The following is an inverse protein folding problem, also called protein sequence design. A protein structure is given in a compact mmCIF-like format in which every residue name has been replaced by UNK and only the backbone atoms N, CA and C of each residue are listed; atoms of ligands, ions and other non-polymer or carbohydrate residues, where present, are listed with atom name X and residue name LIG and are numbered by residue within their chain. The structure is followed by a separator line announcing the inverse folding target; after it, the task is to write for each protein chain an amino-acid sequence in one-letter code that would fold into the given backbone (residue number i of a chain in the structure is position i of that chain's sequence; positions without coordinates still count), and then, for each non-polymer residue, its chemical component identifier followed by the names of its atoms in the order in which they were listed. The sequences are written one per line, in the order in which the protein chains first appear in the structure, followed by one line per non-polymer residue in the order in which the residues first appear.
data_IF_819136344131
#
_entry.id   IF_819136344131
#
_cell.length_a   1.000
_cell.length_b   1.000
_cell.length_c   1.000
_cell.angle_alpha   90.00
_cell.angle_beta   90.00
_cell.angle_gamma   90.00
#
_symmetry.space_group_name_H-M   'P 1'
#
loop_
_entity.id
_entity.type
_entity.pdbx_description
1 polymer ?
#
# COMPACT_ATOMS: atom_id res chain seq x y z
N UNK A 1 -18.84 36.76 19.57
CA UNK A 1 -17.79 36.44 19.68
C UNK A 1 -17.17 34.94 19.83
N UNK A 2 -16.91 33.77 19.43
CA UNK A 2 -16.32 32.53 19.18
C UNK A 2 -17.60 31.68 18.67
N UNK A 3 -16.90 31.43 17.40
CA UNK A 3 -18.02 30.77 16.32
C UNK A 3 -16.98 29.39 15.50
N UNK A 4 -15.75 28.73 15.94
CA UNK A 4 -14.71 28.45 15.81
C UNK A 4 -14.37 26.73 16.76
N UNK A 5 -15.37 25.70 17.14
CA UNK A 5 -14.84 24.94 18.22
C UNK A 5 -16.27 23.95 18.23
N UNK A 6 -16.15 23.01 16.74
CA UNK A 6 -15.62 22.07 16.83
C UNK A 6 -15.84 21.08 15.77
N UNK A 7 -14.76 21.61 15.07
CA UNK A 7 -14.56 20.82 12.98
C UNK A 7 -13.15 19.90 13.73
N UNK A 8 -12.48 19.47 14.78
CA UNK A 8 -11.59 19.05 15.60
C UNK A 8 -11.83 17.54 15.81
N UNK A 9 -13.09 16.72 15.62
CA UNK A 9 -13.65 15.17 16.23
C UNK A 9 -13.63 14.79 15.11
N UNK A 10 -13.70 15.16 13.53
CA UNK A 10 -13.80 14.23 12.64
C UNK A 10 -12.62 13.89 12.17
N UNK A 11 -11.01 14.18 12.33
CA UNK A 11 -9.75 13.15 12.19
C UNK A 11 -9.61 11.72 12.45
N UNK A 12 -10.28 11.53 13.97
CA UNK A 12 -9.51 10.32 13.95
C UNK A 12 -10.30 8.74 14.16
N UNK A 13 -10.96 8.23 13.06
CA UNK A 13 -11.65 7.40 12.05
C UNK A 13 -11.36 7.27 10.60
N UNK A 14 -10.49 7.57 10.51
CA UNK A 14 -9.32 6.88 9.28
C UNK A 14 -8.66 5.52 9.91
N UNK A 15 -9.46 4.78 10.52
CA UNK A 15 -8.54 3.36 10.56
C UNK A 15 -7.36 3.19 10.41
N UNK A 16 -5.98 3.42 10.23
CA UNK A 16 -4.60 2.53 9.69
C UNK A 16 -4.56 0.97 9.35
N UNK A 17 -6.20 0.57 8.94
CA UNK A 17 -6.36 -0.75 8.62
C UNK A 17 -5.82 -0.54 6.50
N UNK A 18 -4.62 -0.77 6.61
CA UNK A 18 -4.18 -1.56 5.49
C UNK A 18 -5.12 -2.20 4.91
N UNK A 19 -6.22 -2.73 4.05
CA UNK A 19 -6.96 -3.35 3.59
C UNK A 19 -5.47 -4.44 2.86
N UNK A 20 -5.80 -6.23 3.46
CA UNK A 20 -5.25 -7.10 2.84
C UNK A 20 -4.23 -7.16 1.71
N UNK A 21 -5.76 -6.47 0.78
CA UNK A 21 -5.06 -6.66 -0.83
C UNK A 21 -4.71 -5.47 -1.10
N UNK A 22 -3.97 -4.61 -0.20
CA UNK A 22 -3.74 -3.24 -1.01
C UNK A 22 -1.97 -3.56 -1.01
N UNK A 23 -1.66 -2.81 -2.17
CA UNK A 23 0.26 -2.81 -2.28
C UNK A 23 0.84 -2.01 -1.65
N UNK A 24 1.28 -2.02 -0.87
CA UNK A 24 2.23 -1.12 0.64
C UNK A 24 3.52 -1.01 -0.44
N UNK A 25 3.89 0.72 -0.57
CA UNK A 25 5.20 1.52 -1.03
C UNK A 25 5.80 1.22 0.48
N UNK A 26 7.28 0.62 0.46
CA UNK A 26 8.32 0.45 1.09
C UNK A 26 8.85 1.74 1.08
N UNK A 27 10.29 2.46 2.04
CA UNK A 27 11.19 3.39 2.05
C UNK A 27 11.92 2.96 0.83
N UNK A 28 12.17 2.07 0.63
CA UNK A 28 13.38 1.62 -0.37
C UNK A 28 12.88 1.80 -1.90
N UNK A 29 11.64 2.29 -1.96
CA UNK A 29 11.11 2.38 -3.72
C UNK A 29 10.32 1.21 -3.78
N UNK A 30 10.69 0.14 -3.55
CA UNK A 30 10.49 -1.08 -4.06
C UNK A 30 8.06 -1.08 -3.12
N UNK A 31 7.86 -1.95 -4.43
CA UNK A 31 6.60 -2.33 -4.02
C UNK A 31 5.61 -3.61 -2.78
N UNK A 32 5.24 -3.55 -2.43
CA UNK A 32 4.81 -5.01 -1.49
C UNK A 32 3.17 -5.30 -1.63
N UNK A 33 3.15 -6.89 -2.01
CA UNK A 33 2.00 -6.77 -2.24
C UNK A 33 1.44 -8.32 -1.15
N UNK A 34 0.37 -8.90 -1.24
CA UNK A 34 -0.03 -9.93 -0.02
C UNK A 34 0.40 -11.29 -0.93
N UNK A 35 0.97 -11.24 -2.66
CA UNK A 35 0.81 -12.83 -3.61
C UNK A 35 1.33 -11.78 -4.94
N UNK A 36 1.98 -12.47 -5.52
CA UNK A 36 2.82 -12.72 -6.52
C UNK A 36 1.71 -12.42 -7.86
N UNK A 37 0.70 -12.96 -7.84
CA UNK A 37 -0.77 -12.29 -8.55
C UNK A 37 -1.08 -10.75 -8.80
N UNK A 38 -1.05 -10.00 -7.09
CA UNK A 38 -1.38 -9.00 -7.09
C UNK A 38 -0.22 -7.98 -7.30
N UNK A 39 1.06 -8.30 -7.17
CA UNK A 39 1.92 -8.03 -7.52
C UNK A 39 1.98 -7.42 -9.40
N UNK A 40 1.44 -8.64 -10.16
CA UNK A 40 1.58 -8.93 -11.50
C UNK A 40 -0.03 -7.86 -11.79
N UNK A 41 -1.02 -7.75 -11.31
CA UNK A 41 -1.92 -7.58 -11.80
C UNK A 41 -1.69 -5.76 -11.77
N UNK A 42 -1.09 -5.10 -10.48
CA UNK A 42 -0.80 -3.75 -10.10
C UNK A 42 0.15 -3.45 -11.18
N UNK A 43 1.33 -3.53 -11.34
CA UNK A 43 2.33 -2.85 -12.71
C UNK A 43 1.71 -3.06 -14.09
N UNK A 44 0.77 -4.00 -14.04
CA UNK A 44 0.05 -4.09 -15.51
C UNK A 44 -1.03 -3.20 -15.72
N UNK A 45 -1.87 -2.99 -14.95
CA UNK A 45 -2.78 -1.57 -14.69
C UNK A 45 -2.09 -0.28 -15.21
N UNK A 46 -0.96 -0.23 -14.82
CA UNK A 46 0.40 0.81 -15.39
C UNK A 46 0.80 0.56 -16.65
N UNK A 47 0.20 -0.30 -17.23
CA UNK A 47 1.44 -1.51 -18.57
C UNK A 47 2.70 -1.47 -18.31
N UNK A 48 3.27 -1.60 -17.28
CA UNK A 48 4.44 -2.06 -16.96
C UNK A 48 4.53 -3.97 -16.42
N UNK A 49 5.76 -4.66 -16.42
CA UNK A 49 6.04 -5.66 -16.01
C UNK A 49 6.51 -5.47 -14.25
N UNK A 50 5.87 -6.30 -13.68
CA UNK A 50 6.09 -6.61 -12.20
C UNK A 50 7.91 -7.39 -12.31
N UNK A 51 8.79 -6.54 -11.93
CA UNK A 51 9.97 -7.35 -11.08
C UNK A 51 9.79 -7.61 -9.85
N UNK A 52 9.64 -9.42 -9.37
CA UNK A 52 10.05 -9.95 -8.25
C UNK A 52 11.23 -9.54 -8.01
N UNK A 53 10.99 -9.12 -6.71
CA UNK A 53 12.52 -9.05 -5.95
C UNK A 53 13.08 -9.93 -4.57
N UNK A 54 11.87 -10.43 -4.61
CA UNK A 54 11.85 -11.54 -3.58
C UNK A 54 10.48 -11.95 -2.75
N UNK A 55 11.00 -12.38 -1.72
CA UNK A 55 9.65 -12.18 -0.39
C UNK A 55 10.19 -11.24 0.66
N UNK A 56 8.66 -10.43 1.16
CA UNK A 56 8.72 -9.43 2.08
C UNK A 56 8.67 -9.90 3.10
N UNK A 57 9.58 -9.20 4.26
CA UNK A 57 10.14 -9.65 5.89
C UNK A 57 8.95 -9.73 6.27
N UNK A 58 8.84 -10.69 7.44
CA UNK A 58 7.62 -11.32 8.06
C UNK A 58 6.79 -12.31 7.11
N UNK A 59 7.26 -12.96 6.53
CA UNK A 59 6.34 -13.55 5.76
C UNK A 59 4.62 -12.85 5.14
N UNK A 60 5.06 -11.76 5.44
CA UNK A 60 3.32 -11.09 4.87
C UNK A 60 3.62 -10.47 3.43
N UNK A 61 4.20 -11.69 2.41
CA UNK A 61 3.56 -11.23 1.16
C UNK A 61 5.09 -10.94 -0.04
N UNK A 62 4.84 -10.19 -0.67
CA UNK A 62 6.16 -10.42 -1.70
C UNK A 62 6.33 -8.80 -2.13
N UNK A 63 7.74 -8.50 -2.53
CA UNK A 63 8.44 -7.86 -2.99
C UNK A 63 8.88 -7.63 -4.38
N UNK A 64 8.27 -6.63 -4.68
CA UNK A 64 8.27 -6.14 -6.22
C UNK A 64 8.72 -4.65 -6.80
N UNK A 65 8.99 -4.62 -8.29
CA UNK A 65 8.94 -3.09 -8.54
C UNK A 65 8.26 -2.96 -9.85
N UNK A 66 7.74 -2.41 -10.43
CA UNK A 66 7.32 -1.86 -11.82
C UNK A 66 7.99 -1.02 -12.63
N UNK A 67 8.46 -1.72 -13.89
CA UNK A 67 9.30 -1.09 -14.58
C UNK A 67 9.37 -1.74 -15.99
#
# INVERSE_FOLDING_TARGET
MNWLAPLLVALLVTGCGVPPNQVVPMRDGTLRAATYLQAGNHCQEKGLNARMLGKAQAEQGVLFRCE
#
